data_IF_636236776386
#
_entry.id   IF_636236776386
#
_cell.length_a   1.000
_cell.length_b   1.000
_cell.length_c   1.000
_cell.angle_alpha   90.00
_cell.angle_beta   90.00
_cell.angle_gamma   90.00
#
_symmetry.space_group_name_H-M   'P 1'
#
loop_
_entity.id
_entity.type
_entity.pdbx_description
1 polymer ?
#
# COMPACT_ATOMS: atom_id res chain seq x y z
N UNK A 1 -15.44 -9.35 -11.99
CA UNK A 1 -13.47 -9.82 -12.09
C UNK A 1 -13.24 -8.31 -13.04
N UNK A 2 -12.01 -7.69 -12.46
CA UNK A 2 -11.54 -6.21 -13.12
C UNK A 2 -10.55 -6.88 -14.47
N UNK A 3 -10.66 -6.67 -15.29
CA UNK A 3 -9.87 -6.13 -16.52
C UNK A 3 -8.36 -6.12 -16.20
N UNK A 4 -7.35 -7.04 -16.71
CA UNK A 4 -5.91 -7.09 -16.31
C UNK A 4 -4.93 -5.66 -16.45
N UNK A 5 -5.35 -4.90 -17.08
CA UNK A 5 -5.01 -3.63 -17.47
C UNK A 5 -5.04 -2.70 -16.17
N UNK A 6 -6.59 -3.24 -15.93
CA UNK A 6 -7.13 -2.21 -14.41
C UNK A 6 -6.25 -2.77 -13.29
N UNK A 7 -6.30 -3.96 -12.85
CA UNK A 7 -5.45 -4.49 -12.22
C UNK A 7 -3.84 -3.88 -11.97
N UNK A 8 -3.30 -3.89 -13.36
CA UNK A 8 -1.75 -3.35 -12.77
C UNK A 8 -2.09 -1.78 -12.69
N UNK A 9 -2.67 -0.95 -12.84
CA UNK A 9 -2.88 0.46 -12.24
C UNK A 9 -3.58 0.37 -11.47
N UNK A 10 -4.32 -0.27 -10.48
CA UNK A 10 -4.80 -0.32 -9.35
C UNK A 10 -3.33 -0.56 -8.10
N UNK A 11 -2.79 -1.70 -8.81
CA UNK A 11 -1.58 -1.86 -8.00
C UNK A 11 -0.54 -1.36 -8.12
N UNK A 12 -0.13 -0.10 -9.21
CA UNK A 12 0.63 1.20 -9.34
C UNK A 12 0.10 1.96 -8.26
N UNK A 13 -1.17 2.34 -8.32
CA UNK A 13 -1.68 3.62 -7.82
C UNK A 13 -1.78 3.21 -6.03
N UNK A 14 -1.44 1.76 -5.49
CA UNK A 14 -1.90 1.55 -3.97
C UNK A 14 -0.31 1.83 -4.14
N UNK A 15 1.04 1.21 -4.69
CA UNK A 15 2.30 1.12 -4.29
C UNK A 15 2.45 3.03 -4.21
N UNK A 16 2.19 3.94 -4.97
CA UNK A 16 2.13 5.30 -5.06
C UNK A 16 1.29 5.85 -3.89
N UNK A 17 0.56 5.46 -3.52
CA UNK A 17 -0.16 5.75 -2.24
C UNK A 17 0.84 5.93 -1.07
N UNK A 18 1.02 4.28 -0.90
CA UNK A 18 1.74 3.58 0.33
C UNK A 18 3.21 5.11 0.20
N UNK A 19 3.82 4.83 -0.53
CA UNK A 19 4.80 5.24 -0.94
C UNK A 19 4.75 7.09 -0.65
N UNK A 20 4.01 7.68 -0.81
CA UNK A 20 3.73 8.97 -0.54
C UNK A 20 3.22 9.55 0.57
N UNK A 21 2.59 8.55 1.10
CA UNK A 21 2.00 8.76 2.47
C UNK A 21 2.73 8.18 3.88
N UNK A 22 3.75 7.16 3.76
CA UNK A 22 4.70 6.56 4.41
C UNK A 22 6.30 7.82 4.26
N UNK A 23 5.72 9.06 5.40
CA UNK A 23 6.51 10.11 5.65
C UNK A 23 7.54 9.74 7.19
N UNK A 24 9.19 9.19 6.64
CA UNK A 24 9.67 8.95 7.72
C UNK A 24 10.17 9.81 8.78
N UNK A 25 9.61 11.26 8.31
CA UNK A 25 9.63 12.31 9.61
C UNK A 25 9.01 12.50 10.60
N UNK A 26 7.36 11.72 10.01
CA UNK A 26 6.21 11.94 10.65
C UNK A 26 5.38 10.74 10.86
N UNK A 27 6.55 10.23 10.90
CA UNK A 27 5.78 8.31 11.91
C UNK A 27 4.40 8.05 11.67
N UNK A 28 3.76 8.98 10.19
CA UNK A 28 2.44 8.31 9.67
C UNK A 28 2.24 6.87 9.49
N UNK A 29 1.68 6.27 9.43
CA UNK A 29 1.68 4.59 9.67
C UNK A 29 0.14 4.99 9.15
N UNK A 30 -0.19 4.55 7.94
CA UNK A 30 -1.67 4.49 6.93
C UNK A 30 -1.81 3.47 6.93
N UNK A 31 -3.26 3.00 7.02
CA UNK A 31 -3.90 1.77 7.11
C UNK A 31 -4.45 1.58 5.74
N UNK A 32 -5.15 0.67 5.56
CA UNK A 32 -6.40 0.46 3.97
C UNK A 32 -6.85 1.20 4.16
N UNK A 33 -7.93 1.77 5.01
CA UNK A 33 -9.16 2.49 5.10
C UNK A 33 -8.30 4.02 4.95
N UNK A 34 -7.44 4.54 4.81
CA UNK A 34 -6.76 5.67 4.69
C UNK A 34 -6.05 5.64 2.72
N UNK A 35 -5.37 4.54 2.73
CA UNK A 35 -4.63 4.45 1.56
C UNK A 35 -6.66 4.02 0.12
N UNK A 36 -7.49 3.83 0.96
CA UNK A 36 -8.93 3.90 -0.16
C UNK A 36 -9.24 5.29 -0.12
N UNK A 37 -8.79 5.74 0.69
CA UNK A 37 -9.59 7.28 0.84
C UNK A 37 -8.81 8.12 0.29
N UNK A 38 -7.69 7.94 0.21
CA UNK A 38 -6.97 9.01 -0.63
C UNK A 38 -6.85 8.26 -2.03
N UNK A 39 -7.48 7.48 -2.29
CA UNK A 39 -7.42 6.87 -4.23
C UNK A 39 -8.69 7.18 -4.47
N UNK A 40 -9.79 7.19 -3.79
CA UNK A 40 -11.11 7.30 -3.94
C UNK A 40 -11.33 5.60 -4.22
N UNK A 41 -10.87 4.98 -3.74
CA UNK A 41 -11.37 3.15 -4.30
C UNK A 41 -12.21 2.55 -2.64
N UNK A 42 -13.04 1.71 -2.87
CA UNK A 42 -13.16 0.56 -2.26
C UNK A 42 -12.21 0.42 -0.99
N UNK A 43 -12.25 -0.02 0.14
CA UNK A 43 -11.36 -0.33 0.79
C UNK A 43 -11.01 -1.96 0.88
N UNK A 44 -11.78 -2.88 0.53
CA UNK A 44 -11.82 -4.42 -0.24
C UNK A 44 -10.59 -4.25 -1.78
N UNK A 45 -10.87 -3.55 -2.14
CA UNK A 45 -9.53 -3.05 -3.26
C UNK A 45 -8.32 -2.85 -2.87
N UNK A 46 -8.12 -2.14 -1.98
CA UNK A 46 -6.87 -1.72 -1.24
C UNK A 46 -6.77 -3.04 -0.72
N UNK A 47 -7.54 -3.43 0.31
CA UNK A 47 -7.47 -4.80 0.90
C UNK A 47 -6.11 -6.18 0.05
N UNK A 48 -6.98 -6.08 -0.66
CA UNK A 48 -7.03 -7.47 -1.80
C UNK A 48 -5.18 -7.45 -2.81
N UNK A 49 -4.85 -5.70 -2.91
CA UNK A 49 -3.79 -5.34 -3.10
C UNK A 49 -3.10 -5.13 -2.60
N UNK A 50 -2.81 -5.07 -1.45
CA UNK A 50 -1.96 -5.26 0.15
C UNK A 50 -1.48 -6.79 -0.08
N UNK A 51 -2.56 -7.06 0.15
CA UNK A 51 -2.17 -8.63 0.08
C UNK A 51 -1.76 -9.48 -0.86
N UNK A 52 -1.53 -9.46 -2.02
CA UNK A 52 -1.14 -9.00 -3.47
C UNK A 52 0.58 -9.13 -3.20
N UNK A 53 0.78 -7.21 -3.02
CA UNK A 53 1.91 -6.81 -2.48
C UNK A 53 2.62 -7.49 -1.35
N UNK A 54 1.99 -7.60 -0.51
CA UNK A 54 3.08 -8.63 0.73
C UNK A 54 3.07 -10.09 0.43
N UNK A 55 2.65 -10.99 -0.83
CA UNK A 55 3.26 -12.03 -0.88
C UNK A 55 3.74 -12.15 -1.82
N UNK A 56 4.01 -11.07 -2.78
CA UNK A 56 5.03 -10.50 -3.12
C UNK A 56 6.51 -9.80 -2.84
N UNK A 57 6.62 -9.68 -1.63
CA UNK A 57 7.37 -9.53 -0.99
C UNK A 57 7.61 -7.94 -1.14
N UNK A 58 7.30 -6.91 -1.34
CA UNK A 58 6.76 -5.49 -1.91
C UNK A 58 6.86 -4.38 -0.80
N UNK A 59 6.13 -5.23 0.60
CA UNK A 59 5.59 -4.59 1.90
C UNK A 59 6.14 -5.03 3.19
N UNK A 60 6.37 -4.56 3.89
CA UNK A 60 7.46 -4.69 5.24
C UNK A 60 6.24 -3.83 5.60
N UNK A 61 5.58 -5.11 7.46
CA UNK A 61 5.11 -4.34 8.95
C UNK A 61 5.45 -3.31 9.30
N UNK A 62 5.05 -2.19 9.86
CA UNK A 62 5.61 -1.18 10.14
C UNK A 62 5.02 -1.15 11.71
N UNK A 63 3.99 -1.21 11.82
CA UNK A 63 3.27 -1.52 13.05
C UNK A 63 2.27 -2.85 13.44
N UNK A 64 1.90 -3.89 13.72
CA UNK A 64 1.24 -4.92 14.10
C UNK A 64 -0.32 -4.46 14.10
N UNK A 65 -1.00 -5.07 14.10
CA UNK A 65 -2.60 -4.17 14.54
C UNK A 65 -2.95 -4.56 16.20
N UNK A 66 -2.10 -5.86 16.64
CA UNK A 66 -1.77 -5.90 18.12
C UNK A 66 -1.29 -4.15 18.94
N UNK A 67 -0.37 -3.29 18.03
CA UNK A 67 0.57 -2.75 18.54
C UNK A 67 -0.51 -1.29 18.75
N UNK A 68 -1.45 -0.94 17.48
CA UNK A 68 -2.26 0.29 17.96
C UNK A 68 -3.52 0.01 16.69
N UNK A 69 -3.96 -1.22 17.31
CA UNK A 69 -5.26 -1.54 16.64
C UNK A 69 -5.76 -1.67 14.81
N UNK A 70 -4.58 -0.78 14.38
CA UNK A 70 -4.74 -1.10 12.59
C UNK A 70 -3.19 -1.42 12.22
N UNK A 71 -3.15 -2.60 11.22
CA UNK A 71 -1.97 -2.64 10.77
C UNK A 71 -1.40 -2.00 9.47
N UNK A 72 -0.37 -1.49 9.39
CA UNK A 72 0.40 -0.39 8.61
C UNK A 72 1.45 -1.13 7.91
N UNK A 73 1.68 -0.30 6.44
CA UNK A 73 2.83 -1.36 5.83
C UNK A 73 3.75 0.00 4.88
N UNK A 74 4.50 -0.54 4.81
CA UNK A 74 5.93 0.39 4.41
C UNK A 74 6.55 -0.19 2.98
N UNK A 75 6.72 -0.19 2.11
CA UNK A 75 7.26 -0.30 0.81
C UNK A 75 9.05 -0.90 1.00
N UNK A 76 9.36 -1.98 0.61
CA UNK A 76 10.73 -2.24 0.66
C UNK A 76 11.25 -1.42 -0.04
N UNK A 77 12.56 -1.34 -0.43
CA UNK A 77 13.59 -0.19 -0.64
C UNK A 77 13.46 -0.45 -2.35
N UNK A 78 13.20 -2.14 -2.72
CA UNK A 78 13.00 -2.42 -4.21
C UNK A 78 12.08 -2.21 -4.66
N UNK A 79 10.75 -2.06 -4.19
CA UNK A 79 9.58 -1.75 -4.19
C UNK A 79 9.11 0.33 -4.42
N UNK A 80 10.34 0.37 -3.90
CA UNK A 80 10.62 2.51 -3.80
C UNK A 80 11.11 2.48 -5.34
N UNK A 81 12.49 1.65 -5.75
CA UNK A 81 12.86 2.33 -6.77
C UNK A 81 11.80 1.54 -7.85
N UNK A 82 11.04 0.52 -7.80
CA UNK A 82 10.02 0.59 -8.95
C UNK A 82 9.08 1.69 -9.23
N UNK A 83 8.70 2.40 -8.01
CA UNK A 83 7.61 3.28 -7.81
C UNK A 83 8.18 4.68 -8.20
N UNK A 84 9.70 4.76 -8.04
CA UNK A 84 10.14 5.85 -8.50
C UNK A 84 10.83 5.58 -10.01
N UNK A 85 11.37 4.70 -10.48
CA UNK A 85 11.81 4.52 -12.61
C UNK A 85 10.08 4.40 -12.88
N UNK A 86 9.10 4.77 -12.48
CA UNK A 86 7.35 4.94 -12.96
C UNK A 86 6.84 3.68 -14.19
#
# INVERSE_FOLDING_TARGET
MLNPNNKTHVIRSVMKAIYNLSDEENYSVYDAEDIASYLGLKQKIVDETIAILWDAGFLVECMTREDDGAATYCLTDRAIDLVEMG
#
